data_IF_601802033150
#
_entry.id   IF_601802033150
#
_cell.length_a   1.000
_cell.length_b   1.000
_cell.length_c   1.000
_cell.angle_alpha   90.00
_cell.angle_beta   90.00
_cell.angle_gamma   90.00
#
_symmetry.space_group_name_H-M   'P 1'
#
loop_
_entity.id
_entity.type
_entity.pdbx_description
1 polymer ?
#
# COMPACT_ATOMS: atom_id res chain seq x y z
N UNK A 1 -1.28 -52.73 24.88
CA UNK A 1 -1.24 -51.57 24.33
C UNK A 1 -0.45 -51.88 22.90
N UNK A 2 -1.15 -51.33 21.65
CA UNK A 2 -0.13 -51.25 20.53
C UNK A 2 0.70 -50.83 20.17
N UNK A 3 2.13 -51.19 19.11
CA UNK A 3 2.89 -49.92 18.89
C UNK A 3 2.53 -48.55 18.68
N UNK A 4 1.09 -48.70 17.93
CA UNK A 4 0.81 -47.42 17.48
C UNK A 4 0.11 -46.71 18.35
N UNK A 5 -0.44 -47.27 19.75
CA UNK A 5 -0.59 -46.53 20.87
C UNK A 5 -0.16 -46.02 21.25
N UNK A 6 1.46 -46.63 21.42
CA UNK A 6 2.34 -46.22 22.46
C UNK A 6 3.41 -45.21 21.57
N UNK A 7 3.10 -45.43 20.16
CA UNK A 7 4.09 -43.74 19.55
C UNK A 7 2.67 -42.90 19.47
N UNK A 8 1.63 -43.08 19.64
CA UNK A 8 0.62 -41.71 20.01
C UNK A 8 0.76 -40.95 21.08
N UNK A 9 1.11 -41.98 22.18
CA UNK A 9 1.72 -41.26 23.37
C UNK A 9 2.82 -40.45 23.49
N UNK A 10 3.53 -41.26 22.93
CA UNK A 10 5.35 -40.63 23.20
C UNK A 10 4.84 -38.94 21.86
N UNK A 11 4.10 -38.78 20.95
CA UNK A 11 3.85 -38.09 20.25
C UNK A 11 2.72 -36.90 20.83
N UNK A 12 1.75 -37.35 21.31
CA UNK A 12 0.96 -36.41 22.22
C UNK A 12 1.99 -35.74 23.50
N UNK A 13 2.87 -36.81 24.42
CA UNK A 13 3.61 -35.90 25.14
C UNK A 13 4.54 -34.75 24.72
N UNK A 14 5.12 -35.38 23.47
CA UNK A 14 6.12 -34.21 22.95
C UNK A 14 5.29 -32.99 22.42
N UNK A 15 4.34 -33.31 21.86
CA UNK A 15 3.34 -32.31 21.51
C UNK A 15 3.07 -31.35 22.62
N UNK A 16 2.78 -31.95 23.66
CA UNK A 16 2.09 -31.22 25.26
C UNK A 16 3.52 -30.66 25.50
N UNK A 17 4.58 -30.88 25.34
CA UNK A 17 6.10 -30.41 25.56
C UNK A 17 6.08 -28.88 25.39
N UNK A 18 5.67 -29.30 23.91
CA UNK A 18 6.65 -28.37 23.21
C UNK A 18 5.64 -27.33 23.06
N UNK A 19 4.27 -27.51 23.42
CA UNK A 19 3.50 -26.37 24.09
C UNK A 19 3.46 -25.47 25.06
N UNK A 20 4.10 -26.32 26.00
CA UNK A 20 4.39 -25.56 27.59
C UNK A 20 5.97 -24.99 26.93
N UNK A 21 6.26 -25.59 26.75
CA UNK A 21 7.80 -24.57 25.90
C UNK A 21 7.45 -23.30 25.20
N UNK A 22 6.46 -23.24 24.31
CA UNK A 22 6.14 -22.50 23.96
C UNK A 22 5.42 -21.38 24.33
N UNK A 23 4.15 -21.68 25.27
CA UNK A 23 3.87 -20.57 26.00
C UNK A 23 4.75 -20.41 26.57
N UNK A 24 5.85 -20.48 27.83
CA UNK A 24 6.71 -20.16 28.55
C UNK A 24 7.75 -18.80 28.11
N UNK A 25 7.76 -19.47 26.45
CA UNK A 25 8.74 -18.55 25.59
C UNK A 25 8.07 -17.30 25.20
N UNK A 26 6.93 -17.60 24.76
CA UNK A 26 5.98 -16.25 24.33
C UNK A 26 5.55 -15.67 25.61
N UNK A 27 5.85 -15.97 27.02
CA UNK A 27 5.49 -15.49 27.79
C UNK A 27 6.72 -14.65 29.23
N UNK A 28 7.89 -14.86 28.13
CA UNK A 28 9.07 -15.22 28.81
C UNK A 28 9.81 -13.40 28.59
N UNK A 29 9.05 -12.66 28.00
CA UNK A 29 9.51 -11.00 27.72
C UNK A 29 9.69 -10.65 29.41
N UNK A 30 11.01 -10.16 29.82
CA UNK A 30 11.10 -10.02 31.18
C UNK A 30 10.48 -9.07 32.35
N UNK A 31 10.28 -10.64 32.91
CA UNK A 31 9.00 -10.09 34.10
C UNK A 31 7.71 -8.51 34.15
N UNK A 32 6.94 -9.26 33.09
CA UNK A 32 5.67 -8.53 33.31
C UNK A 32 4.80 -9.56 32.54
N UNK A 33 3.36 -9.40 32.82
CA UNK A 33 2.07 -9.95 32.19
C UNK A 33 1.77 -9.27 30.80
N UNK A 34 2.40 -8.16 31.04
CA UNK A 34 2.43 -7.22 29.74
C UNK A 34 3.46 -6.48 29.22
N UNK A 35 4.27 -7.96 28.94
CA UNK A 35 6.07 -7.70 27.94
C UNK A 35 5.67 -7.30 27.09
N UNK A 36 6.40 -6.17 26.11
CA UNK A 36 6.23 -5.09 24.96
C UNK A 36 6.79 -6.18 24.01
N UNK A 37 7.11 -7.96 23.91
CA UNK A 37 7.81 -8.43 22.75
C UNK A 37 6.19 -8.96 22.40
N UNK A 38 5.65 -9.16 21.34
CA UNK A 38 4.70 -10.19 21.41
C UNK A 38 2.94 -9.55 22.03
N UNK A 39 2.81 -9.01 22.40
CA UNK A 39 1.61 -8.26 23.41
C UNK A 39 0.80 -8.49 22.16
N UNK A 40 0.30 -8.33 21.35
CA UNK A 40 -0.40 -8.38 19.89
C UNK A 40 -0.49 -9.90 19.57
N UNK A 41 0.45 -10.48 19.65
CA UNK A 41 0.58 -12.13 19.22
C UNK A 41 -0.30 -12.57 20.65
N UNK A 42 0.04 -12.30 22.09
CA UNK A 42 -0.59 -13.01 23.07
C UNK A 42 -2.21 -12.96 23.20
N UNK A 43 -2.73 -11.83 22.57
CA UNK A 43 -4.18 -11.51 22.19
C UNK A 43 -4.73 -12.39 21.81
N UNK A 44 -3.88 -13.01 20.64
CA UNK A 44 -4.60 -14.02 19.43
C UNK A 44 -4.51 -15.46 19.15
N UNK A 45 -3.14 -15.82 20.16
CA UNK A 45 -2.72 -16.88 19.70
C UNK A 45 -2.74 -17.67 21.02
N UNK A 46 -3.81 -18.47 21.48
CA UNK A 46 -3.68 -19.32 22.81
C UNK A 46 -3.52 -21.01 22.29
N UNK A 47 -2.71 -21.34 21.25
CA UNK A 47 -2.42 -22.38 20.59
C UNK A 47 -1.42 -22.41 20.05
N UNK A 48 -0.40 -23.53 20.20
CA UNK A 48 0.76 -24.33 18.84
C UNK A 48 -0.15 -24.80 17.59
N UNK A 49 -0.26 -23.42 16.87
CA UNK A 49 -1.01 -24.11 15.39
C UNK A 49 -0.25 -22.66 14.48
N UNK A 50 -0.17 -22.84 13.20
CA UNK A 50 0.08 -22.12 12.04
C UNK A 50 -1.30 -21.28 12.23
N UNK A 51 -0.76 -19.90 12.15
CA UNK A 51 -1.74 -18.91 11.57
C UNK A 51 -2.61 -19.04 10.63
N UNK A 52 -4.03 -18.99 10.82
CA UNK A 52 -4.51 -19.00 9.67
C UNK A 52 -4.51 -18.05 8.68
N UNK A 53 -4.06 -16.93 8.45
CA UNK A 53 -3.35 -16.21 7.13
C UNK A 53 -2.43 -17.05 6.46
N UNK A 54 -1.89 -18.04 7.08
CA UNK A 54 -0.36 -18.67 6.25
C UNK A 54 -1.14 -19.49 5.33
N UNK A 55 -2.72 -20.15 5.67
CA UNK A 55 -3.09 -20.63 4.51
C UNK A 55 -4.27 -19.98 3.35
N UNK A 56 -4.99 -18.99 4.61
CA UNK A 56 -5.97 -17.89 3.70
C UNK A 56 -5.22 -16.86 2.66
N UNK A 57 -4.17 -16.43 3.02
CA UNK A 57 -3.21 -15.46 2.15
C UNK A 57 -2.83 -16.03 1.64
N UNK A 58 -3.21 -15.96 0.03
CA UNK A 58 -2.51 -16.50 -1.63
C UNK A 58 -1.04 -15.95 -1.67
N UNK A 59 -0.79 -14.53 -1.77
CA UNK A 59 0.13 -13.96 -2.13
C UNK A 59 1.21 -13.74 -1.18
N UNK A 60 2.62 -13.89 -1.63
CA UNK A 60 3.23 -13.90 -0.98
C UNK A 60 3.95 -12.67 0.15
N UNK A 61 3.70 -11.47 -0.67
CA UNK A 61 4.33 -10.53 -0.19
C UNK A 61 3.59 -10.21 1.08
N UNK A 62 1.88 -10.34 1.33
CA UNK A 62 0.92 -10.21 2.11
C UNK A 62 1.14 -11.28 3.32
N UNK A 63 1.34 -12.17 2.80
CA UNK A 63 2.17 -13.17 3.82
C UNK A 63 3.23 -12.44 4.71
N UNK A 64 4.12 -12.26 3.79
CA UNK A 64 5.49 -11.35 4.96
C UNK A 64 4.93 -10.31 5.35
N UNK A 65 4.28 -9.41 4.75
CA UNK A 65 3.75 -8.26 5.74
C UNK A 65 2.99 -8.63 7.16
N UNK A 66 2.25 -9.48 7.02
CA UNK A 66 1.28 -9.99 8.22
C UNK A 66 2.14 -10.36 8.94
N UNK A 67 3.61 -11.17 8.89
CA UNK A 67 4.52 -11.87 9.54
C UNK A 67 5.26 -10.71 10.33
N UNK A 68 5.48 -9.27 9.26
CA UNK A 68 6.36 -8.55 10.04
C UNK A 68 5.20 -7.56 11.03
N UNK A 69 4.11 -8.07 10.89
CA UNK A 69 3.57 -7.41 12.40
C UNK A 69 3.18 -8.37 13.51
N UNK A 70 3.63 -9.47 13.15
CA UNK A 70 3.99 -10.84 13.86
C UNK A 70 5.00 -10.51 14.87
N UNK A 71 6.21 -9.93 13.61
CA UNK A 71 7.32 -10.10 15.05
C UNK A 71 7.55 -8.53 15.30
N UNK A 72 6.46 -7.77 15.38
CA UNK A 72 7.00 -5.97 15.74
C UNK A 72 7.79 -5.37 14.87
N UNK A 73 7.78 -5.61 14.11
CA UNK A 73 9.15 -5.77 12.88
C UNK A 73 8.80 -4.36 12.02
N UNK A 74 7.59 -3.76 12.25
CA UNK A 74 7.55 -2.55 11.14
C UNK A 74 7.63 -1.57 12.24
N UNK A 75 7.81 -0.17 11.47
CA UNK A 75 8.11 1.17 12.45
C UNK A 75 6.75 1.75 12.42
N UNK A 76 6.09 0.80 13.17
CA UNK A 76 4.95 1.79 13.82
C UNK A 76 5.26 2.65 15.10
N UNK A 77 4.71 3.67 15.77
CA UNK A 77 5.54 4.80 16.91
C UNK A 77 5.59 3.83 18.16
N UNK A 78 4.33 2.72 18.08
CA UNK A 78 4.75 1.88 19.73
C UNK A 78 6.41 1.40 19.59
N UNK A 79 7.09 0.68 18.72
CA UNK A 79 8.24 0.33 18.49
C UNK A 79 9.29 1.38 18.22
N UNK A 80 9.79 2.08 17.54
CA UNK A 80 10.44 3.43 16.24
C UNK A 80 10.82 4.56 18.09
N UNK A 81 9.56 4.52 19.11
CA UNK A 81 9.54 5.21 19.62
C UNK A 81 10.38 4.59 21.09
N UNK A 82 10.48 3.61 21.30
CA UNK A 82 11.75 2.97 22.15
C UNK A 82 12.84 2.82 21.76
N UNK A 83 13.57 3.22 20.53
CA UNK A 83 15.06 3.41 20.27
C UNK A 83 15.34 5.35 20.10
N UNK A 84 14.74 6.12 19.93
CA UNK A 84 14.70 7.67 20.14
C UNK A 84 15.54 7.94 20.97
N UNK A 85 16.11 8.91 21.15
CA UNK A 85 17.27 9.63 21.68
C UNK A 85 16.54 11.18 21.83
N UNK A 86 16.53 11.20 22.91
CA UNK A 86 15.49 10.65 24.12
C UNK A 86 14.70 9.98 23.81
N UNK A 87 14.10 8.58 24.91
CA UNK A 87 12.89 7.33 24.02
C UNK A 87 11.99 8.44 24.28
N UNK A 88 11.27 8.06 23.39
CA UNK A 88 9.22 8.79 23.83
C UNK A 88 8.81 8.11 24.33
N UNK A 89 8.22 8.68 25.23
CA UNK A 89 7.27 8.03 26.26
C UNK A 89 6.44 7.51 25.56
N UNK A 90 5.58 6.68 26.66
CA UNK A 90 4.77 5.66 25.87
C UNK A 90 3.56 6.31 25.26
N UNK A 91 2.97 7.72 25.78
CA UNK A 91 1.48 8.00 25.87
C UNK A 91 2.26 9.35 25.13
N UNK A 92 3.07 9.27 24.26
CA UNK A 92 3.49 10.42 23.16
C UNK A 92 3.87 9.22 21.68
N UNK A 93 3.67 8.30 22.27
CA UNK A 93 3.48 6.90 20.72
C UNK A 93 2.49 7.08 19.87
N UNK A 94 1.98 8.39 19.83
CA UNK A 94 0.72 8.24 19.29
C UNK A 94 0.46 8.42 17.45
N UNK A 95 -0.32 7.54 17.29
CA UNK A 95 -0.76 7.49 15.63
C UNK A 95 -0.86 8.71 15.01
N UNK A 96 0.70 9.07 14.10
CA UNK A 96 0.38 10.01 13.53
C UNK A 96 -1.07 9.80 12.29
N UNK A 97 -1.35 9.35 12.16
CA UNK A 97 -2.07 8.92 11.16
C UNK A 97 -3.57 8.93 11.38
N UNK A 98 -4.17 8.87 12.29
CA UNK A 98 -5.45 9.39 12.77
C UNK A 98 -5.42 10.67 13.91
N UNK A 99 -6.72 11.02 13.84
CA UNK A 99 -6.41 12.10 14.95
C UNK A 99 -7.66 11.48 16.33
N UNK A 100 -7.09 10.13 16.05
CA UNK A 100 -7.83 9.64 17.56
C UNK A 100 -7.13 9.83 19.08
N UNK A 101 -5.65 10.34 18.85
CA UNK A 101 -5.16 10.61 19.77
C UNK A 101 -4.55 9.04 20.77
N UNK A 102 -4.55 8.13 19.83
CA UNK A 102 -4.46 6.77 20.77
C UNK A 102 -2.71 6.74 19.99
N UNK A 103 -2.00 5.17 20.49
CA UNK A 103 -0.94 5.03 20.64
C UNK A 103 -1.05 4.16 19.35
N UNK A 104 0.12 4.34 18.38
CA UNK A 104 -0.16 3.43 17.03
C UNK A 104 0.56 2.92 17.47
N UNK A 105 -0.65 1.22 17.80
CA UNK A 105 -0.02 -0.45 17.73
C UNK A 105 -0.58 -1.20 16.56
N UNK A 106 0.16 -2.24 17.04
CA UNK A 106 -0.69 -3.54 15.39
C UNK A 106 -2.17 -3.40 15.69
N UNK A 107 -2.81 -3.37 16.79
CA UNK A 107 -4.43 -3.48 16.75
C UNK A 107 -5.06 -2.30 16.60
N UNK A 108 -4.28 -0.96 16.87
CA UNK A 108 -4.63 0.35 16.03
C UNK A 108 -4.57 0.51 14.74
N UNK A 109 -3.35 0.08 14.30
CA UNK A 109 -3.09 0.32 12.83
C UNK A 109 -3.76 -0.68 11.59
N UNK A 110 -3.96 -2.23 13.21
CA UNK A 110 -4.93 -3.28 11.27
C UNK A 110 -6.23 -3.00 12.10
N UNK A 111 -7.14 -2.18 12.93
CA UNK A 111 -8.67 -2.55 13.07
C UNK A 111 -9.17 -1.21 13.40
N UNK A 112 -7.97 -0.08 14.11
CA UNK A 112 -9.05 0.79 14.10
C UNK A 112 -8.73 2.19 13.60
N UNK A 113 -7.69 2.26 13.20
CA UNK A 113 -7.16 3.31 12.07
C UNK A 113 -8.09 3.64 11.02
N UNK A 114 -8.57 4.53 10.60
CA UNK A 114 -9.15 4.33 9.61
C UNK A 114 -8.83 5.22 8.55
N UNK A 115 -7.35 5.79 8.40
CA UNK A 115 -6.71 5.72 7.85
C UNK A 115 -5.92 4.85 6.85
N UNK A 116 -6.60 3.49 6.96
CA UNK A 116 -6.04 1.93 6.80
C UNK A 116 -6.37 2.35 5.11
N UNK A 117 -7.56 2.52 4.12
CA UNK A 117 -7.64 2.81 3.28
C UNK A 117 -6.95 4.18 2.55
N UNK A 118 -6.75 4.95 3.24
CA UNK A 118 -5.56 6.35 2.83
C UNK A 118 -4.21 5.97 2.76
N UNK A 119 -3.69 5.23 3.44
CA UNK A 119 -2.60 5.38 3.85
C UNK A 119 -1.67 3.94 2.52
N UNK A 120 -2.92 3.66 1.68
CA UNK A 120 -2.54 2.73 0.38
C UNK A 120 -3.01 3.62 -1.00
N UNK A 121 -3.37 4.80 -0.61
CA UNK A 121 -4.06 5.65 -2.14
C UNK A 121 -4.42 6.85 -1.46
N UNK A 122 -4.60 7.57 -0.31
CA UNK A 122 -5.26 9.07 0.24
C UNK A 122 -4.66 9.65 1.37
N UNK A 123 -3.28 9.50 1.79
CA UNK A 123 -3.14 10.54 2.99
C UNK A 123 -1.67 10.91 2.82
N UNK A 124 -1.10 11.06 1.47
CA UNK A 124 0.05 11.93 1.11
C UNK A 124 -0.43 12.76 0.46
N UNK A 125 -0.40 14.03 0.50
CA UNK A 125 0.04 14.66 -0.98
C UNK A 125 0.92 14.18 -1.09
N UNK A 126 1.06 13.63 -2.43
CA UNK A 126 2.35 12.79 -3.33
C UNK A 126 3.10 13.73 -4.02
N UNK A 127 4.13 13.90 -4.19
CA UNK A 127 4.66 14.22 -5.76
C UNK A 127 4.57 12.87 -6.72
N UNK A 128 3.94 13.26 -7.56
CA UNK A 128 3.84 12.17 -9.01
C UNK A 128 5.34 13.18 -9.85
N UNK A 129 5.88 11.67 -10.15
CA UNK A 129 7.05 11.34 -11.56
C UNK A 129 6.59 10.73 -12.18
N UNK A 130 6.39 11.30 -13.53
CA UNK A 130 5.79 10.45 -14.57
C UNK A 130 7.19 10.24 -15.66
N UNK A 131 7.99 9.84 -16.14
CA UNK A 131 8.92 9.32 -16.96
C UNK A 131 8.05 8.18 -18.31
N UNK A 132 8.97 9.33 -19.71
CA UNK A 132 8.25 8.84 -20.82
C UNK A 132 9.58 8.51 -21.59
N UNK A 133 9.29 7.56 -22.69
CA UNK A 133 10.23 7.32 -23.66
C UNK A 133 9.93 6.87 -24.72
N UNK A 134 10.08 7.40 -26.03
CA UNK A 134 9.50 6.87 -27.34
C UNK A 134 10.26 5.95 -28.06
N UNK A 135 9.93 5.38 -29.02
CA UNK A 135 10.91 4.45 -29.79
C UNK A 135 12.19 4.96 -30.21
N UNK A 136 12.52 6.11 -30.50
CA UNK A 136 13.40 6.71 -31.35
C UNK A 136 14.84 7.09 -30.05
N UNK A 137 14.05 6.29 -28.78
CA UNK A 137 15.41 7.01 -27.55
C UNK A 137 15.14 8.00 -26.70
N UNK A 138 14.75 8.72 -27.43
CA UNK A 138 14.46 10.39 -26.66
C UNK A 138 13.71 9.77 -24.81
N UNK A 139 13.69 10.61 -24.23
CA UNK A 139 13.43 10.97 -22.76
C UNK A 139 13.02 12.30 -22.31
N UNK A 140 11.46 12.40 -21.85
CA UNK A 140 11.20 13.08 -20.91
C UNK A 140 10.24 12.62 -20.27
N UNK A 141 10.10 13.77 -19.14
CA UNK A 141 9.61 13.93 -17.63
C UNK A 141 8.59 15.11 -17.42
N UNK A 142 7.55 14.64 -16.57
CA UNK A 142 6.62 15.50 -16.15
C UNK A 142 6.59 15.36 -14.53
N UNK A 143 6.89 16.29 -13.66
CA UNK A 143 6.66 16.29 -12.51
C UNK A 143 5.39 17.21 -11.60
N UNK A 144 4.76 16.78 -10.77
CA UNK A 144 3.47 17.64 -10.13
C UNK A 144 4.01 17.22 -8.63
N UNK A 145 3.93 18.88 -7.96
CA UNK A 145 3.94 18.93 -6.56
C UNK A 145 2.85 17.86 -5.79
N UNK A 146 1.90 18.54 -6.36
CA UNK A 146 0.83 17.55 -5.45
C UNK A 146 0.40 16.98 -6.54
N UNK A 147 -0.08 15.61 -6.18
CA UNK A 147 -0.80 14.50 -6.50
C UNK A 147 -1.52 13.34 -5.61
N UNK A 148 -2.95 13.38 -5.91
CA UNK A 148 -3.51 12.91 -4.87
C UNK A 148 -4.97 11.97 -5.52
N UNK A 149 -5.38 11.11 -5.31
CA UNK A 149 -6.48 10.53 -5.69
C UNK A 149 -7.28 9.80 -5.03
N UNK A 150 -8.61 10.55 -5.23
CA UNK A 150 -9.85 10.26 -4.05
C UNK A 150 -10.06 8.96 -3.71
N UNK A 151 -10.81 8.55 -2.66
CA UNK A 151 -11.74 7.06 -2.54
C UNK A 151 -12.64 6.69 -3.35
N UNK A 152 -12.88 5.69 -3.28
CA UNK A 152 -14.34 5.23 -4.09
C UNK A 152 -15.27 6.23 -3.57
N UNK A 153 -16.16 6.61 -3.06
CA UNK A 153 -17.13 7.72 -2.93
C UNK A 153 -17.22 8.72 -3.97
N UNK A 154 -15.87 9.15 -3.54
CA UNK A 154 -15.47 10.63 -4.70
C UNK A 154 -15.00 9.70 -6.17
N UNK A 155 -15.48 8.37 -6.09
CA UNK A 155 -14.79 7.55 -7.80
C UNK A 155 -13.60 8.09 -7.86
N UNK A 156 -11.89 8.10 -7.40
CA UNK A 156 -11.40 7.91 -7.63
C UNK A 156 -10.96 9.12 -7.92
N UNK A 157 -11.32 10.20 -7.58
CA UNK A 157 -11.38 12.04 -8.10
C UNK A 157 -9.25 12.27 -8.23
N UNK A 158 -8.93 12.62 -9.34
CA UNK A 158 -7.77 12.75 -9.56
C UNK A 158 -7.52 14.15 -8.80
N UNK A 159 -6.72 14.81 -8.47
CA UNK A 159 -6.09 16.32 -7.82
C UNK A 159 -4.67 16.31 -8.23
N UNK A 160 -4.23 17.28 -9.11
CA UNK A 160 -3.22 17.43 -9.33
C UNK A 160 -2.53 18.71 -9.94
N UNK A 161 -1.61 19.21 -9.12
CA UNK A 161 -0.77 20.59 -9.08
C UNK A 161 0.81 20.25 -9.38
N UNK A 162 1.04 22.42 -9.29
CA UNK A 162 2.33 22.44 -9.68
C UNK A 162 3.15 21.55 -10.08
N UNK A 163 2.97 21.52 -11.54
CA UNK A 163 3.98 21.21 -13.04
C UNK A 163 5.24 21.70 -12.83
N UNK A 164 6.04 20.50 -12.98
CA UNK A 164 7.54 21.05 -13.84
C UNK A 164 7.84 20.20 -14.52
N UNK A 165 8.30 20.25 -15.39
CA UNK A 165 9.29 19.08 -16.42
C UNK A 165 9.77 19.52 -17.44
N UNK A 166 10.31 18.68 -18.81
CA UNK A 166 10.01 19.26 -20.03
C UNK A 166 9.53 18.37 -21.32
N UNK A 167 8.50 17.37 -20.37
CA UNK A 167 7.66 16.49 -21.11
C UNK A 167 6.32 17.69 -21.62
N UNK A 168 5.98 18.95 -21.19
CA UNK A 168 4.58 19.58 -21.37
C UNK A 168 3.95 19.04 -20.24
N UNK A 169 3.03 19.72 -20.02
CA UNK A 169 1.81 19.36 -19.00
C UNK A 169 0.30 19.21 -19.48
N UNK A 170 0.53 17.70 -19.86
CA UNK A 170 -0.43 16.96 -20.59
C UNK A 170 -1.63 15.89 -18.91
N UNK A 171 -1.59 16.29 -18.15
CA UNK A 171 -1.80 15.93 -17.13
C UNK A 171 -3.16 16.69 -16.34
N UNK A 172 -2.28 17.95 -16.22
CA UNK A 172 -3.78 19.37 -15.53
C UNK A 172 -5.01 19.26 -16.07
N UNK A 173 -4.89 18.83 -17.49
CA UNK A 173 -6.50 19.31 -18.14
C UNK A 173 -7.48 18.04 -17.48
N UNK A 174 -6.57 16.53 -16.72
CA UNK A 174 -7.70 15.83 -16.56
C UNK A 174 -7.74 15.80 -14.58
N UNK A 175 -6.85 17.31 -14.05
CA UNK A 175 -7.57 17.36 -12.98
C UNK A 175 -9.04 17.85 -12.36
N UNK A 176 -9.18 17.16 -11.36
CA UNK A 176 -10.47 17.04 -10.97
C UNK A 176 -11.80 15.90 -11.42
N UNK A 177 -10.78 15.71 -12.51
CA UNK A 177 -11.82 14.77 -13.03
C UNK A 177 -12.03 13.18 -12.55
N UNK A 178 -13.48 12.18 -12.42
CA UNK A 178 -13.17 10.77 -12.35
C UNK A 178 -12.51 9.24 -12.39
N UNK A 179 -12.04 9.23 -12.17
CA UNK A 179 -11.42 7.48 -13.39
C UNK A 179 -12.22 6.58 -13.58
N UNK A 180 -12.84 6.21 -15.11
CA UNK A 180 -13.43 6.12 -15.96
C UNK A 180 -12.83 4.72 -16.54
N UNK A 181 -13.44 3.46 -16.51
CA UNK A 181 -13.13 2.63 -17.17
C UNK A 181 -14.36 2.08 -18.42
N UNK A 182 -14.05 0.93 -19.14
CA UNK A 182 -14.59 0.29 -20.12
C UNK A 182 -16.13 0.05 -20.00
N UNK A 183 -16.26 0.12 -18.71
CA UNK A 183 -17.63 -0.39 -18.19
C UNK A 183 -18.21 0.96 -17.16
N UNK A 184 -17.96 1.85 -17.75
CA UNK A 184 -18.56 3.29 -17.19
C UNK A 184 -19.49 4.00 -18.06
N UNK A 185 -20.59 3.65 -17.48
CA UNK A 185 -21.77 4.20 -18.46
C UNK A 185 -22.19 5.62 -19.34
N UNK A 186 -21.26 6.42 -18.41
CA UNK A 186 -21.21 7.74 -18.55
C UNK A 186 -20.16 8.22 -19.62
N UNK A 187 -19.36 7.97 -19.56
CA UNK A 187 -18.50 8.87 -20.92
C UNK A 187 -17.93 7.65 -21.75
N UNK A 188 -18.13 7.71 -23.44
CA UNK A 188 -16.90 6.51 -24.04
C UNK A 188 -15.85 7.00 -24.34
N UNK A 189 -15.22 7.80 -23.48
CA UNK A 189 -13.64 7.56 -23.64
C UNK A 189 -12.90 6.51 -23.37
N UNK A 190 -13.19 6.22 -22.47
CA UNK A 190 -12.44 4.89 -22.23
C UNK A 190 -12.40 3.70 -23.32
N UNK A 191 -13.70 3.37 -23.43
CA UNK A 191 -14.28 2.52 -24.94
C UNK A 191 -13.20 3.14 -26.19
N UNK A 192 -13.31 4.40 -26.59
CA UNK A 192 -13.41 5.20 -27.60
C UNK A 192 -11.49 4.95 -27.92
N UNK A 193 -10.76 5.81 -26.59
CA UNK A 193 -9.70 5.66 -26.82
C UNK A 193 -8.54 4.32 -25.61
N UNK A 194 -9.73 3.42 -25.77
CA UNK A 194 -8.94 2.06 -25.21
C UNK A 194 -7.85 2.03 -24.47
N UNK A 195 -8.31 2.52 -23.00
CA UNK A 195 -7.87 2.93 -21.80
C UNK A 195 -8.66 3.36 -20.53
N UNK A 196 -8.20 2.85 -19.52
CA UNK A 196 -8.70 3.98 -18.26
C UNK A 196 -8.12 4.83 -17.53
N UNK A 197 -8.56 6.01 -17.25
CA UNK A 197 -8.13 7.69 -17.35
C UNK A 197 -8.75 8.03 -16.16
N UNK A 198 -8.31 9.06 -15.81
CA UNK A 198 -9.25 10.65 -15.40
C UNK A 198 -9.65 11.02 -16.61
N UNK A 199 -10.99 11.25 -17.75
CA UNK A 199 -10.92 11.21 -18.82
C UNK A 199 -11.53 12.62 -18.45
N UNK A 200 -11.48 13.39 -19.55
CA UNK A 200 -12.57 14.33 -19.96
C UNK A 200 -13.25 14.84 -20.93
N UNK A 201 -12.67 15.54 -21.83
CA UNK A 201 -13.54 15.34 -22.94
C UNK A 201 -12.37 15.52 -24.29
N UNK A 202 -11.45 14.44 -24.79
CA UNK A 202 -11.40 13.13 -23.59
C UNK A 202 -10.13 13.09 -23.07
N UNK A 203 -9.06 13.35 -23.62
CA UNK A 203 -7.74 13.16 -23.04
C UNK A 203 -6.70 14.12 -23.78
N UNK A 204 -5.34 14.51 -22.55
CA UNK A 204 -4.49 15.23 -23.45
C UNK A 204 -3.14 14.31 -22.56
N UNK A 205 -3.41 13.34 -22.12
CA UNK A 205 -2.63 12.06 -21.35
C UNK A 205 -3.51 10.40 -21.26
N UNK A 206 -2.79 9.95 -21.99
CA UNK A 206 -3.64 8.17 -22.13
C UNK A 206 -2.24 7.08 -21.45
N UNK A 207 -1.84 7.41 -20.75
CA UNK A 207 -0.58 6.07 -20.10
C UNK A 207 -0.95 4.58 -19.93
N UNK A 208 -2.06 4.99 -19.76
CA UNK A 208 -3.20 3.13 -19.74
C UNK A 208 -3.88 3.04 -21.37
N UNK A 209 -3.78 3.61 -22.13
CA UNK A 209 -3.79 3.13 -23.05
C UNK A 209 -3.27 1.76 -24.23
N UNK A 210 -3.49 1.16 -25.40
CA UNK A 210 -2.78 0.56 -26.03
C UNK A 210 -1.09 0.86 -26.12
N UNK A 211 -0.38 -0.56 -26.10
CA UNK A 211 0.97 -0.51 -25.95
C UNK A 211 0.82 -0.17 -27.31
N UNK A 212 2.11 -0.01 -28.22
CA UNK A 212 1.67 0.09 -29.49
C UNK A 212 0.93 0.55 -30.39
N UNK A 213 -0.06 1.21 -29.76
CA UNK A 213 -1.19 1.77 -30.60
C UNK A 213 -0.79 3.03 -30.92
N UNK A 214 -1.39 3.29 -32.53
CA UNK A 214 -1.28 4.54 -33.16
C UNK A 214 -2.13 5.68 -32.80
N UNK A 215 -1.48 6.53 -32.48
CA UNK A 215 -2.38 8.30 -31.85
C UNK A 215 -3.04 8.11 -30.91
N UNK A 216 -4.17 8.97 -30.81
CA UNK A 216 -4.71 9.34 -29.47
C UNK A 216 -5.25 7.70 -28.68
N UNK A 217 -5.46 6.44 -29.62
CA UNK A 217 -5.96 5.05 -28.60
C UNK A 217 -4.51 4.49 -27.79
N UNK A 218 -3.23 5.23 -28.26
CA UNK A 218 -2.02 4.38 -27.80
C UNK A 218 -1.49 5.63 -26.04
N UNK A 219 -0.15 4.75 -25.45
CA UNK A 219 0.38 5.33 -24.68
C UNK A 219 0.78 6.68 -25.19
N UNK A 220 0.02 7.78 -24.70
CA UNK A 220 0.43 9.13 -25.37
C UNK A 220 0.26 9.98 -24.20
N UNK A 221 0.83 11.36 -24.49
CA UNK A 221 1.44 12.66 -23.98
C UNK A 221 1.20 13.96 -25.39
N UNK A 222 0.56 14.05 -25.00
CA UNK A 222 0.40 15.80 -26.10
C UNK A 222 1.34 16.68 -26.21
N UNK A 223 1.54 16.94 -24.88
CA UNK A 223 2.31 18.19 -24.65
C UNK A 223 3.94 18.19 -25.22
N UNK A 224 4.20 16.65 -24.97
CA UNK A 224 5.60 16.70 -25.06
C UNK A 224 6.12 16.92 -26.50
N UNK A 225 5.42 16.22 -27.51
CA UNK A 225 5.77 16.89 -28.89
C UNK A 225 4.59 17.24 -29.78
N UNK A 226 3.70 18.16 -29.43
CA UNK A 226 2.48 18.25 -30.02
C UNK A 226 1.76 17.43 -30.61
N UNK A 227 1.76 16.10 -30.32
CA UNK A 227 1.73 15.07 -31.00
C UNK A 227 0.63 14.08 -29.99
N UNK A 228 0.04 12.59 -30.77
CA UNK A 228 -0.70 11.65 -29.72
C UNK A 228 0.22 10.35 -30.27
N UNK A 229 1.21 10.78 -30.49
CA UNK A 229 2.17 9.59 -30.87
C UNK A 229 2.51 8.46 -29.73
N UNK A 230 2.41 7.54 -30.22
CA UNK A 230 2.66 6.17 -29.28
C UNK A 230 3.83 6.30 -28.40
N UNK A 231 4.05 5.95 -27.22
CA UNK A 231 5.13 5.84 -26.29
C UNK A 231 5.79 4.29 -26.34
N UNK A 232 6.83 4.26 -26.04
CA UNK A 232 7.79 2.88 -26.06
C UNK A 232 7.59 2.79 -24.27
N UNK A 233 7.52 3.16 -23.55
CA UNK A 233 7.99 3.12 -22.15
C UNK A 233 7.07 4.31 -21.41
N UNK A 234 6.33 4.55 -20.17
CA UNK A 234 5.77 5.25 -19.48
C UNK A 234 5.63 4.66 -17.87
N UNK A 235 6.03 5.45 -17.16
CA UNK A 235 6.37 5.17 -15.67
C UNK A 235 6.21 6.24 -14.82
N UNK A 236 4.92 5.55 -14.01
CA UNK A 236 4.45 6.90 -13.28
C UNK A 236 4.79 6.13 -11.24
N UNK A 237 5.60 7.09 -10.46
CA UNK A 237 6.16 7.06 -9.44
C UNK A 237 5.62 8.14 -8.66
N UNK A 238 5.35 7.95 -7.10
CA UNK A 238 4.49 8.52 -6.34
C UNK A 238 6.12 8.35 -5.22
N UNK A 239 6.23 9.67 -4.21
CA UNK A 239 6.88 10.30 -3.20
C UNK A 239 6.26 10.97 -2.51
N UNK A 240 6.34 10.27 -0.84
CA UNK A 240 5.42 11.71 0.05
C UNK A 240 6.51 12.77 -0.12
N UNK A 241 5.33 13.85 0.24
CA UNK A 241 6.12 14.88 0.62
C UNK A 241 5.77 15.12 2.06
N UNK A 242 7.01 14.95 2.54
CA UNK A 242 7.04 15.33 4.31
C UNK A 242 6.57 16.94 4.53
N UNK A 243 5.67 17.40 4.75
CA UNK A 243 5.33 18.72 4.81
C UNK A 243 5.92 19.01 6.42
#
# INVERSE_FOLDING_TARGET
>A
MTIRQKVNIVKDKLNTVDADNWLRNVHNDRNCENGNKLRTFRQYKSYLQPSSYVKSVKFRDYRRTLSNFRCDSLPLAIETGRYTKPVTPLNERICQFCDENTIETEQHFLMNCNAKINRLTSSGKYRLRIYLGDFSGNHAYAEYKTFFVGDAASKYKLTVSGYKGNAGDSLAYHNGMTFSTKDDNRNNCAVTYKGAWWYKGCHHSNLNGLFNGAGPVGISWYHWKSSYDGMKTSTMMIRITNV
#
